data_IF_659456118118
#
_entry.id   IF_659456118118
#
_cell.length_a   1.000
_cell.length_b   1.000
_cell.length_c   1.000
_cell.angle_alpha   90.00
_cell.angle_beta   90.00
_cell.angle_gamma   90.00
#
_symmetry.space_group_name_H-M   'P 1'
#
loop_
_entity.id
_entity.type
_entity.pdbx_description
1 polymer ?
#
# COMPACT_ATOMS: atom_id res chain seq x y z
N UNK A 1 -1.11 -2.45 8.86
CA UNK A 1 -1.14 -2.43 7.71
C UNK A 1 -0.25 -1.31 6.99
N UNK A 2 -0.59 0.09 7.51
CA UNK A 2 0.39 1.19 7.00
C UNK A 2 2.09 0.81 7.31
N UNK A 3 1.96 0.07 8.36
CA UNK A 3 3.57 -0.15 8.52
C UNK A 3 4.27 -1.07 7.54
N UNK A 4 3.48 -1.85 7.14
CA UNK A 4 3.52 -2.73 6.16
C UNK A 4 3.60 -2.11 4.89
N UNK A 5 2.97 -1.18 4.34
CA UNK A 5 3.10 -0.20 3.31
C UNK A 5 4.16 0.78 3.17
N UNK A 6 4.75 1.55 4.15
CA UNK A 6 5.78 2.31 4.46
C UNK A 6 6.73 1.35 4.29
N UNK A 7 6.96 0.45 5.03
CA UNK A 7 8.45 -0.44 4.69
C UNK A 7 8.62 -1.24 3.45
N UNK A 8 7.52 -1.54 2.25
CA UNK A 8 7.44 -2.06 0.88
C UNK A 8 7.57 -0.80 0.16
N UNK A 9 7.41 0.47 0.23
CA UNK A 9 7.68 1.59 -0.58
C UNK A 9 8.84 1.73 -0.15
N UNK A 10 9.16 1.37 0.58
CA UNK A 10 11.06 2.25 1.20
C UNK A 10 11.82 1.07 0.68
N UNK A 11 11.80 -0.12 0.90
CA UNK A 11 12.34 -1.87 0.14
C UNK A 11 11.96 -1.05 -1.20
N UNK A 12 10.82 -0.71 -1.94
CA UNK A 12 10.83 -0.57 -3.67
C UNK A 12 11.72 0.26 -4.01
N UNK A 13 11.97 2.05 -3.43
CA UNK A 13 12.61 2.78 -3.45
C UNK A 13 14.46 2.58 -3.62
N UNK A 14 14.30 1.61 -2.06
CA UNK A 14 15.63 1.01 -2.37
C UNK A 14 16.34 0.00 -3.66
N UNK A 15 15.28 -0.83 -4.35
CA UNK A 15 15.44 -1.33 -5.19
C UNK A 15 16.03 -0.84 -6.38
N UNK A 16 14.78 0.24 -6.34
CA UNK A 16 14.80 1.34 -7.53
C UNK A 16 16.57 1.70 -7.39
N UNK A 17 16.60 2.02 -6.87
CA UNK A 17 18.57 2.94 -7.21
C UNK A 17 18.97 1.86 -7.64
N UNK A 18 19.07 0.81 -6.59
CA UNK A 18 20.33 -0.31 -7.16
C UNK A 18 20.42 -1.06 -8.65
N UNK A 19 18.72 -1.47 -8.67
CA UNK A 19 18.78 -2.18 -10.08
C UNK A 19 19.04 -1.46 -11.08
N UNK A 20 19.90 -1.33 -11.94
CA UNK A 20 20.63 -0.90 -13.09
C UNK A 20 19.51 -1.70 -14.28
N UNK A 21 19.12 -0.94 -15.35
CA UNK A 21 18.14 -0.92 -17.00
C UNK A 21 18.30 -0.06 -17.43
N UNK A 22 19.23 -0.22 -18.75
CA UNK A 22 19.37 0.57 -20.07
C UNK A 22 20.17 1.61 -19.85
N UNK A 23 21.39 1.48 -19.09
CA UNK A 23 22.31 2.22 -18.42
C UNK A 23 22.63 3.37 -17.39
N UNK A 24 21.31 3.02 -16.66
CA UNK A 24 20.93 3.53 -15.32
C UNK A 24 20.14 3.00 -14.25
N UNK A 25 19.82 3.66 -13.05
CA UNK A 25 19.09 3.02 -11.85
C UNK A 25 17.64 3.33 -13.10
N UNK A 26 16.79 1.93 -12.33
CA UNK A 26 15.51 1.97 -12.82
C UNK A 26 14.60 3.33 -12.08
N UNK A 27 15.26 3.58 -10.97
CA UNK A 27 14.36 4.79 -10.00
C UNK A 27 14.60 5.86 -10.82
N UNK A 28 15.66 6.32 -11.58
CA UNK A 28 15.86 7.53 -12.59
C UNK A 28 14.32 7.81 -13.30
N UNK A 29 14.14 6.87 -14.10
CA UNK A 29 12.80 6.84 -15.16
C UNK A 29 11.53 7.45 -14.57
N UNK A 30 10.98 8.85 -14.98
CA UNK A 30 9.97 9.44 -14.31
C UNK A 30 8.80 8.77 -14.17
N UNK A 31 8.61 7.92 -15.12
CA UNK A 31 7.47 6.85 -14.53
C UNK A 31 7.37 6.19 -13.78
N UNK A 32 8.82 5.55 -13.43
CA UNK A 32 8.65 4.85 -12.14
C UNK A 32 8.78 6.36 -10.48
N UNK A 33 9.33 7.14 -10.57
CA UNK A 33 9.36 8.58 -9.52
C UNK A 33 8.14 8.64 -9.19
N UNK A 34 7.09 9.07 -10.17
CA UNK A 34 5.48 9.67 -10.13
C UNK A 34 4.67 8.14 -9.37
N UNK A 35 4.74 7.71 -10.17
CA UNK A 35 4.30 6.05 -9.33
C UNK A 35 4.81 6.27 -7.82
N UNK A 36 5.80 6.03 -7.45
CA UNK A 36 6.68 5.73 -6.35
C UNK A 36 5.69 7.31 -5.05
N UNK A 37 5.71 8.16 -5.44
CA UNK A 37 5.63 9.36 -5.41
C UNK A 37 4.02 9.35 -4.69
N UNK A 38 3.06 9.21 -6.04
CA UNK A 38 1.50 8.34 -5.87
C UNK A 38 1.56 7.54 -4.69
N UNK A 39 2.29 6.40 -4.43
CA UNK A 39 2.05 5.48 -3.46
C UNK A 39 2.50 6.58 -1.94
N UNK A 40 3.39 7.01 -1.72
CA UNK A 40 3.56 8.16 -0.66
C UNK A 40 2.70 8.16 -0.23
N UNK A 41 2.13 9.56 -1.15
CA UNK A 41 0.77 10.28 -0.51
C UNK A 41 -0.52 9.89 0.14
N UNK A 42 -0.57 7.97 -0.80
CA UNK A 42 -1.37 7.12 -0.31
C UNK A 42 -1.48 6.58 1.09
N UNK A 43 -0.24 6.30 1.20
CA UNK A 43 0.28 5.89 2.52
C UNK A 43 0.38 7.09 3.66
N UNK A 44 0.75 8.04 3.31
CA UNK A 44 0.85 9.16 3.89
C UNK A 44 -1.11 9.84 4.66
N UNK A 45 -1.87 9.75 3.52
CA UNK A 45 -3.14 10.26 3.59
C UNK A 45 -4.35 8.79 4.31
N UNK A 46 -3.21 7.71 4.12
CA UNK A 46 -3.89 6.09 5.19
C UNK A 46 -3.61 6.38 6.59
N UNK A 47 -1.97 6.82 6.88
CA UNK A 47 -1.59 7.46 7.91
C UNK A 47 -2.47 8.78 8.95
N UNK A 48 -2.55 9.54 7.97
CA UNK A 48 -3.82 10.26 8.91
C UNK A 48 -4.88 10.00 8.68
N UNK A 49 -5.76 9.55 8.25
CA UNK A 49 -6.73 8.83 8.45
C UNK A 49 -7.42 7.87 9.69
N UNK A 50 -5.66 7.06 9.74
CA UNK A 50 -6.01 6.36 11.06
C UNK A 50 -5.74 6.83 12.23
N UNK A 51 -4.48 7.91 12.28
CA UNK A 51 -4.38 8.65 13.26
C UNK A 51 -5.62 9.43 13.86
N UNK A 52 -6.48 10.02 13.08
CA UNK A 52 -7.78 10.92 12.80
C UNK A 52 -9.12 9.69 13.36
N UNK A 53 -9.30 8.68 13.48
CA UNK A 53 -9.83 7.35 14.35
C UNK A 53 -9.85 7.34 15.25
N UNK A 54 -8.52 7.69 15.98
CA UNK A 54 -8.00 7.52 17.00
C UNK A 54 -8.20 8.37 17.98
N UNK A 55 -8.51 9.46 17.53
CA UNK A 55 -8.92 10.85 18.55
C UNK A 55 -10.60 10.70 19.02
N UNK A 56 -11.63 10.18 18.47
CA UNK A 56 -12.57 10.02 18.47
C UNK A 56 -12.94 8.93 17.72
N UNK A 57 -12.77 7.54 18.47
CA UNK A 57 -12.86 5.79 17.77
C UNK A 57 -14.88 5.75 17.71
N UNK A 58 -14.95 5.80 16.67
CA UNK A 58 -16.39 5.15 16.56
C UNK A 58 -16.31 3.74 15.37
N UNK A 59 -17.43 3.11 14.84
CA UNK A 59 -17.57 2.66 13.60
C UNK A 59 -17.21 2.71 12.83
N UNK A 60 -17.47 4.24 12.18
CA UNK A 60 -17.61 4.63 11.06
C UNK A 60 -16.16 5.07 10.97
N UNK A 61 -15.36 5.42 11.88
CA UNK A 61 -13.89 5.97 11.68
C UNK A 61 -12.83 4.85 11.87
N UNK A 62 -12.96 3.62 12.53
CA UNK A 62 -12.63 2.29 12.20
C UNK A 62 -13.32 1.76 11.52
N UNK A 63 -13.74 1.67 10.36
CA UNK A 63 -14.12 1.23 8.85
C UNK A 63 -13.14 1.88 7.83
N UNK A 64 -13.06 3.20 8.13
CA UNK A 64 -12.39 4.27 6.93
C UNK A 64 -11.29 4.06 7.50
N UNK A 65 -10.73 4.18 8.74
CA UNK A 65 -9.57 3.68 8.97
C UNK A 65 -8.88 2.86 8.28
N UNK A 66 -9.56 1.32 8.27
CA UNK A 66 -9.07 0.24 7.70
C UNK A 66 -9.64 0.16 6.42
N UNK A 67 -10.51 1.11 5.52
CA UNK A 67 -10.61 1.11 4.45
C UNK A 67 -9.25 1.44 3.69
N UNK A 68 -8.94 2.40 4.38
CA UNK A 68 -7.55 3.51 3.78
C UNK A 68 -6.46 2.75 3.81
N UNK A 69 -5.88 2.16 4.80
CA UNK A 69 -5.38 1.12 5.07
C UNK A 69 -4.64 0.32 4.05
N UNK A 70 -5.91 -0.72 4.10
CA UNK A 70 -6.34 -1.68 3.28
C UNK A 70 -5.91 -1.48 1.97
N UNK A 71 -6.24 -0.17 0.83
CA UNK A 71 -6.32 0.39 -0.24
C UNK A 71 -4.57 0.54 -0.07
N UNK A 72 -4.27 1.32 0.79
CA UNK A 72 -2.69 2.32 0.77
C UNK A 72 -1.96 0.38 0.65
N UNK A 73 -1.70 -0.48 1.23
CA UNK A 73 -1.25 -1.50 1.27
C UNK A 73 -1.11 -2.51 0.04
N UNK A 74 -2.47 -2.35 -0.39
CA UNK A 74 -2.51 -3.73 -1.31
C UNK A 74 -2.30 -2.84 -2.71
N UNK A 75 -2.15 -0.98 -2.56
CA UNK A 75 -1.61 -0.62 -3.89
C UNK A 75 -0.30 -0.83 -3.89
N UNK A 76 0.65 -0.06 -2.57
CA UNK A 76 2.16 -0.48 -2.63
C UNK A 76 2.67 -1.69 -3.06
N UNK A 77 1.71 -2.49 -2.68
CA UNK A 77 2.21 -4.48 -2.86
C UNK A 77 2.32 -4.50 -4.29
N UNK A 78 1.27 -4.30 -4.76
CA UNK A 78 0.76 -4.22 -6.21
C UNK A 78 2.13 -3.47 -7.25
N UNK A 79 2.32 -2.50 -7.00
CA UNK A 79 3.26 -1.63 -7.79
C UNK A 79 5.18 -1.82 -7.35
N UNK A 80 4.86 -2.63 -5.78
CA UNK A 80 6.25 -2.92 -5.56
C UNK A 80 6.81 -4.36 -6.80
N UNK A 81 5.77 -5.33 -6.45
CA UNK A 81 5.59 -6.33 -7.70
C UNK A 81 5.99 -6.08 -8.86
N UNK A 82 5.28 -5.07 -9.18
CA UNK A 82 5.57 -4.52 -10.92
C UNK A 82 7.17 -3.78 -11.19
N UNK A 83 7.79 -3.24 -9.74
CA UNK A 83 8.83 -2.35 -10.03
C UNK A 83 9.94 -3.60 -9.80
N UNK A 84 10.05 -4.29 -9.29
CA UNK A 84 10.88 -5.61 -8.77
C UNK A 84 11.18 -6.39 -10.27
N UNK A 85 9.67 -6.50 -11.00
CA UNK A 85 9.62 -7.35 -12.02
C UNK A 85 9.84 -8.73 -11.46
N UNK A 86 10.54 -9.71 -12.20
CA UNK A 86 10.75 -11.32 -12.61
C UNK A 86 10.78 -11.46 -10.96
N UNK A 87 12.19 -11.09 -9.93
CA UNK A 87 12.46 -11.47 -9.08
C UNK A 87 11.63 -11.15 -7.79
N UNK A 88 10.21 -11.01 -7.91
CA UNK A 88 9.25 -10.51 -7.22
C UNK A 88 8.40 -11.69 -6.71
N UNK A 89 8.74 -12.45 -7.59
CA UNK A 89 7.56 -13.88 -7.57
C UNK A 89 8.83 -14.87 -7.38
N UNK A 90 9.92 -14.81 -7.45
CA UNK A 90 11.04 -16.24 -6.83
C UNK A 90 11.36 -15.90 -5.65
N UNK A 91 11.65 -16.77 -4.62
CA UNK A 91 12.18 -17.07 -3.14
C UNK A 91 13.95 -15.89 -2.70
N UNK A 92 13.99 -15.57 -3.83
CA UNK A 92 14.95 -14.18 -3.72
C UNK A 92 15.12 -13.61 -3.33
N UNK A 93 13.75 -12.79 -3.08
CA UNK A 93 13.11 -11.70 -2.67
C UNK A 93 11.89 -11.65 -1.78
N UNK A 94 11.98 -10.62 -0.77
CA UNK A 94 10.47 -10.74 0.15
C UNK A 94 9.62 -9.89 -0.03
N UNK A 95 9.67 -9.26 -1.00
CA UNK A 95 8.57 -8.43 -1.59
C UNK A 95 7.22 -9.04 -1.75
N UNK A 96 7.56 -10.04 -2.52
CA UNK A 96 6.30 -11.32 -2.50
C UNK A 96 5.67 -11.41 -1.22
N UNK A 97 6.11 -11.52 0.17
CA UNK A 97 5.81 -11.69 1.51
C UNK A 97 5.00 -10.32 2.05
N UNK A 98 5.14 -9.18 1.02
CA UNK A 98 4.01 -8.37 1.25
C UNK A 98 3.15 -8.08 0.80
N UNK A 99 3.17 -8.47 -0.64
CA UNK A 99 1.33 -9.10 -1.64
C UNK A 99 0.94 -10.09 -1.15
N UNK A 100 1.27 -11.25 -0.44
CA UNK A 100 0.87 -11.87 0.12
C UNK A 100 -0.02 -11.51 1.54
N UNK A 101 0.64 -10.93 2.01
CA UNK A 101 -0.23 -10.52 3.67
C UNK A 101 -1.26 -9.20 3.17
N UNK A 102 -1.15 -8.50 1.91
CA UNK A 102 -1.82 -7.62 1.60
C UNK A 102 -3.07 -8.35 1.24
N UNK A 103 -3.06 -9.40 0.17
CA UNK A 103 -4.56 -9.99 -0.51
C UNK A 103 -5.15 -10.34 1.30
N UNK A 104 -3.78 -11.44 2.09
CA UNK A 104 -4.64 -12.12 3.19
C UNK A 104 -5.63 -11.36 3.79
N UNK A 105 -4.33 -9.82 4.25
CA UNK A 105 -5.18 -9.20 5.24
C UNK A 105 -6.17 -8.30 5.23
N UNK A 106 -6.76 -8.01 3.97
CA UNK A 106 -7.95 -7.54 2.95
C UNK A 106 -9.13 -8.26 3.44
N UNK A 107 -9.20 -9.95 3.61
CA UNK A 107 -10.11 -10.73 3.99
C UNK A 107 -10.28 -10.67 5.60
N UNK A 108 -9.19 -10.30 6.34
CA UNK A 108 -10.03 -10.74 7.45
C UNK A 108 -10.48 -8.91 8.40
N UNK A 109 -11.50 -9.71 8.88
CA UNK A 109 -12.86 -8.68 9.39
C UNK A 109 -13.94 -8.46 8.29
N UNK A 110 -13.90 -9.54 6.85
CA UNK A 110 -14.76 -9.22 5.87
C UNK A 110 -14.12 -8.26 5.17
N UNK A 111 -14.64 -8.06 3.79
CA UNK A 111 -13.68 -6.63 2.91
C UNK A 111 -14.08 -5.55 3.11
N UNK A 112 -13.30 -4.70 2.77
CA UNK A 112 -13.35 -3.29 2.99
C UNK A 112 -14.31 -2.57 2.10
N UNK A 113 -14.55 -3.42 0.68
CA UNK A 113 -15.92 -2.47 -0.12
C UNK A 113 -17.24 -3.14 0.43
N UNK A 114 -17.52 -3.85 0.92
CA UNK A 114 -19.02 -4.35 2.16
C UNK A 114 -18.84 -3.38 3.36
N UNK A 115 -17.73 -2.31 4.14
CA UNK A 115 -18.28 -1.78 4.60
C UNK A 115 -18.65 -0.78 4.51
N UNK A 116 -18.02 -0.01 3.29
CA UNK A 116 -17.83 1.08 2.11
C UNK A 116 -19.82 1.15 2.38
N UNK A 117 -20.58 -0.19 1.96
CA UNK A 117 -21.91 -0.02 2.08
C UNK A 117 -22.86 0.10 3.21
N UNK A 118 -21.90 0.35 4.03
CA UNK A 118 -22.74 0.37 5.62
C UNK A 118 -22.73 1.74 6.31
N UNK A 119 -21.62 2.48 5.40
CA UNK A 119 -20.86 3.72 5.46
C UNK A 119 -21.93 4.76 4.32
N UNK A 120 -22.26 4.40 3.57
CA UNK A 120 -22.81 5.40 2.76
C UNK A 120 -24.56 5.68 3.55
N UNK A 121 -25.18 4.64 4.76
CA UNK A 121 -25.82 5.13 4.96
C UNK A 121 -26.05 6.24 6.47
N UNK A 122 -24.45 6.36 6.25
CA UNK A 122 -24.19 7.58 7.13
C UNK A 122 -23.93 8.80 6.84
N UNK A 123 -23.83 9.19 5.53
CA UNK A 123 -23.13 10.32 4.62
C UNK A 123 -24.97 10.90 4.14
N UNK A 124 -25.93 10.13 4.35
CA UNK A 124 -26.88 10.68 3.94
C UNK A 124 -28.72 10.31 4.94
#
# INVERSE_FOLDING_TARGET
QIGAASRCLDLTVAYSKDRVQFGRPIGSFQARKHRMADLYVKVASARAVVHDSMATPSSTSAALARYFASEALSAVTSEAVQIHGGIAITWEHDIQLYFKRAHGSAQLLGPPREQLRRLEAEVF
#
